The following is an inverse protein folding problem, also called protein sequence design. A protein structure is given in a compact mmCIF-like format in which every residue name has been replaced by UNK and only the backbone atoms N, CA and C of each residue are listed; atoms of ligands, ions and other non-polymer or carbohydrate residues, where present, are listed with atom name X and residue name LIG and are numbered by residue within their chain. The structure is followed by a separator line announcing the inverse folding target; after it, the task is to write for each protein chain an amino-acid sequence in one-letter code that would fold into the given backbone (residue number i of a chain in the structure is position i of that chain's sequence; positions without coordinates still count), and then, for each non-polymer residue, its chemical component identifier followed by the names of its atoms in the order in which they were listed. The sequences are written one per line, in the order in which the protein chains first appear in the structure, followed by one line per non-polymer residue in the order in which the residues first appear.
data_IF_945077265162
#
_entry.id   IF_945077265162
#
_cell.length_a   1.000
_cell.length_b   1.000
_cell.length_c   1.000
_cell.angle_alpha   90.00
_cell.angle_beta   90.00
_cell.angle_gamma   90.00
#
_symmetry.space_group_name_H-M   'P 1'
#
loop_
_entity.id
_entity.type
_entity.pdbx_description
1 polymer ?
#
# COMPACT_ATOMS: atom_id res chain seq x y z
N UNK A 1 -7.87 -3.80 -2.91
CA UNK A 1 -8.05 -2.39 -2.31
C UNK A 1 -6.93 -2.15 -1.49
N UNK A 2 -7.05 -0.37 -1.29
CA UNK A 2 -5.76 -0.46 -0.68
C UNK A 2 -6.15 0.38 0.95
N UNK A 3 -6.04 -0.07 1.56
CA UNK A 3 -6.52 0.64 2.91
C UNK A 3 -4.98 1.22 3.38
N UNK A 4 -5.11 2.72 3.78
CA UNK A 4 -4.88 3.92 4.41
C UNK A 4 -4.99 4.02 6.08
N UNK A 5 -4.30 3.27 6.76
CA UNK A 5 -4.40 3.27 8.09
C UNK A 5 -3.76 4.18 8.84
N UNK A 6 -3.89 5.18 9.82
CA UNK A 6 -2.80 5.89 10.78
C UNK A 6 -2.58 4.94 12.32
N UNK A 7 -1.25 4.83 12.54
CA UNK A 7 -1.10 4.30 13.06
C UNK A 7 -0.90 5.39 14.79
N UNK A 8 -0.85 4.61 16.50
CA UNK A 8 -0.72 5.61 17.49
C UNK A 8 0.37 6.69 17.04
N UNK A 9 1.63 6.54 16.68
CA UNK A 9 2.60 7.61 16.58
C UNK A 9 2.79 8.34 15.23
N UNK A 10 1.42 8.23 14.73
CA UNK A 10 0.94 9.36 13.67
C UNK A 10 1.71 9.14 12.04
N UNK A 11 1.75 7.52 12.04
CA UNK A 11 2.73 7.22 11.12
C UNK A 11 1.41 6.75 9.98
N UNK A 12 1.01 7.08 8.51
CA UNK A 12 0.43 6.41 7.97
C UNK A 12 1.02 5.30 7.47
N UNK A 13 0.17 3.90 7.36
CA UNK A 13 0.23 2.66 6.65
C UNK A 13 -0.46 2.18 5.65
N UNK A 14 0.18 1.81 4.50
CA UNK A 14 -0.33 1.25 3.65
C UNK A 14 -0.93 -0.65 3.18
N UNK A 15 -1.98 -1.18 3.18
CA UNK A 15 -2.11 -2.26 3.18
C UNK A 15 -2.95 -2.65 1.71
N UNK A 16 -2.89 -3.53 1.27
CA UNK A 16 -3.47 -4.13 -0.15
C UNK A 16 -4.55 -5.60 0.23
N UNK A 17 -5.20 -5.61 0.15
CA UNK A 17 -6.50 -6.35 0.76
C UNK A 17 -6.87 -7.03 -0.82
N UNK A 18 -7.14 -8.28 -1.18
CA UNK A 18 -7.81 -9.04 -2.26
C UNK A 18 -9.38 -9.00 -1.98
N UNK A 19 -9.69 -9.22 -0.57
CA UNK A 19 -10.88 -9.36 0.17
C UNK A 19 -11.51 -7.96 0.83
N UNK A 20 -12.80 -7.86 0.40
CA UNK A 20 -13.37 -6.62 0.80
C UNK A 20 -14.29 -6.49 2.53
N UNK A 21 -14.79 -7.85 2.82
CA UNK A 21 -14.64 -7.75 4.08
C UNK A 21 -13.61 -7.63 5.14
N UNK A 22 -12.00 -8.34 5.13
CA UNK A 22 -11.12 -7.64 5.40
C UNK A 22 -10.85 -6.35 5.36
N UNK A 23 -10.69 -5.76 4.14
CA UNK A 23 -10.76 -4.68 4.34
C UNK A 23 -11.10 -3.36 4.89
N UNK A 24 -12.49 -3.81 5.20
CA UNK A 24 -13.38 -3.01 6.09
C UNK A 24 -13.53 -3.06 7.35
N UNK A 25 -13.05 -4.61 7.83
CA UNK A 25 -12.68 -5.34 9.17
C UNK A 25 -11.70 -3.80 9.58
N UNK A 26 -10.63 -4.08 8.78
CA UNK A 26 -9.26 -2.90 9.09
C UNK A 26 -10.01 -1.56 9.66
N UNK A 27 -10.82 -1.05 8.64
CA UNK A 27 -10.92 0.35 8.69
C UNK A 27 -11.58 0.77 9.80
N UNK A 28 -13.09 -0.50 10.22
CA UNK A 28 -13.86 -0.53 11.35
C UNK A 28 -12.70 -0.29 12.30
N UNK A 29 -11.98 -1.15 12.69
CA UNK A 29 -11.40 -1.33 13.97
C UNK A 29 -10.31 -0.46 14.05
N UNK A 30 -9.77 0.54 12.79
CA UNK A 30 -8.82 1.61 13.18
C UNK A 30 -9.79 2.57 13.82
N UNK A 31 -10.72 3.00 12.90
CA UNK A 31 -11.56 4.04 13.28
C UNK A 31 -12.56 3.95 14.70
N UNK A 32 -12.41 2.86 15.32
CA UNK A 32 -13.20 2.54 16.88
C UNK A 32 -11.53 2.71 18.05
N UNK A 33 -10.93 2.79 17.13
CA UNK A 33 -9.56 3.24 18.47
C UNK A 33 -9.68 4.94 18.35
N UNK A 34 -10.10 5.74 17.81
CA UNK A 34 -10.11 7.17 17.08
C UNK A 34 -9.13 7.34 16.27
N UNK A 35 -8.49 6.43 15.52
CA UNK A 35 -7.30 6.93 14.75
C UNK A 35 -8.03 6.77 12.83
N UNK A 36 -6.85 7.57 12.07
CA UNK A 36 -7.79 7.87 11.13
C UNK A 36 -7.73 6.48 10.01
N UNK A 37 -9.05 6.09 9.22
CA UNK A 37 -8.48 5.38 8.32
C UNK A 37 -9.49 5.61 6.98
N UNK A 38 -8.94 4.92 6.00
CA UNK A 38 -9.89 5.39 4.30
C UNK A 38 -9.84 3.56 3.52
N UNK A 39 -10.48 3.24 2.72
CA UNK A 39 -10.45 2.62 2.24
C UNK A 39 -10.79 2.90 0.22
N UNK A 40 -9.92 2.82 -0.42
CA UNK A 40 -10.23 2.47 -1.64
C UNK A 40 -9.98 1.37 -2.60
N UNK A 41 -10.60 1.43 -3.90
CA UNK A 41 -10.15 0.56 -4.58
C UNK A 41 -9.47 0.67 -5.59
N UNK A 42 -8.80 0.15 -5.95
CA UNK A 42 -7.46 0.16 -6.65
C UNK A 42 -7.13 -0.86 -8.02
N UNK A 43 -6.72 -0.51 -8.92
CA UNK A 43 -6.12 -1.46 -10.12
C UNK A 43 -4.50 -1.48 -9.79
N UNK A 44 -4.32 -2.73 -9.84
CA UNK A 44 -2.76 -3.06 -9.44
C UNK A 44 -2.30 -3.30 -10.69
N UNK A 45 -0.61 -2.70 -11.25
CA UNK A 45 -0.57 -2.81 -12.39
C UNK A 45 1.09 -3.48 -11.83
N UNK A 46 1.54 -4.13 -12.75
CA UNK A 46 2.66 -4.99 -12.21
C UNK A 46 4.01 -4.38 -13.09
N UNK A 47 4.95 -3.90 -12.63
CA UNK A 47 5.63 -3.01 -13.01
C UNK A 47 7.36 -3.86 -13.00
N UNK A 48 7.73 -3.89 -14.56
CA UNK A 48 8.97 -4.87 -14.44
C UNK A 48 10.15 -3.65 -13.48
N UNK A 49 10.78 -4.38 -13.15
CA UNK A 49 12.27 -3.84 -12.95
C UNK A 49 13.17 -4.31 -13.57
N UNK A 50 13.53 -2.77 -14.09
CA UNK A 50 14.72 -3.27 -14.91
C UNK A 50 16.18 -2.68 -14.35
N UNK A 51 17.04 -3.42 -13.90
CA UNK A 51 18.69 -3.78 -13.38
C UNK A 51 19.52 -2.59 -14.76
N UNK A 52 19.45 -1.78 -14.28
CA UNK A 52 20.03 -0.48 -14.81
C UNK A 52 21.23 -0.80 -15.04
N UNK A 53 22.25 -2.16 -14.44
CA UNK A 53 23.36 -2.10 -14.71
C UNK A 53 23.58 -2.48 -15.49
N UNK A 54 22.94 -2.70 -16.74
CA UNK A 54 23.39 -3.21 -18.60
C UNK A 54 23.63 -2.24 -19.30
N UNK A 55 23.40 -1.36 -18.70
CA UNK A 55 24.00 0.13 -19.88
C UNK A 55 25.33 0.91 -19.62
N UNK A 56 26.04 0.35 -18.83
CA UNK A 56 27.41 1.16 -18.51
C UNK A 56 28.43 0.50 -18.86
N UNK A 57 28.81 0.51 -20.71
CA UNK A 57 30.38 0.46 -20.69
C UNK A 57 31.07 -0.18 -21.71
N UNK A 58 30.82 0.19 -23.16
CA UNK A 58 31.46 -0.40 -24.25
C UNK A 58 32.36 0.71 -24.82
N UNK A 59 33.55 0.91 -23.89
CA UNK A 59 34.35 2.12 -23.77
C UNK A 59 35.21 1.10 -24.61
N UNK A 60 35.86 1.03 -25.79
CA UNK A 60 36.67 0.50 -26.62
C UNK A 60 37.72 2.26 -26.82
#
# INVERSE_FOLDING_TARGET
MLVLAERRDGIVTSQVFADLAAAERKVWRTRERGLSASLQLVRLVPVVHLDLDGLGGDGR
#
